data_IF_792696558196
#
_entry.id   IF_792696558196
#
_cell.length_a   1.000
_cell.length_b   1.000
_cell.length_c   1.000
_cell.angle_alpha   90.00
_cell.angle_beta   90.00
_cell.angle_gamma   90.00
#
_symmetry.space_group_name_H-M   'P 1'
#
loop_
_entity.id
_entity.type
_entity.pdbx_description
1 polymer ?
#
# COMPACT_ATOMS: atom_id res chain seq x y z
N UNK A 1 7.37 7.85 6.88
CA UNK A 1 5.57 7.48 5.47
C UNK A 1 4.67 7.51 6.11
N UNK A 2 3.71 8.16 6.06
CA UNK A 2 2.31 7.01 6.84
C UNK A 2 1.90 6.90 5.32
N UNK A 3 0.79 5.64 5.50
CA UNK A 3 0.52 4.42 4.02
C UNK A 3 -0.71 4.08 5.18
N UNK A 4 -1.72 4.79 3.95
CA UNK A 4 -3.28 4.02 4.28
C UNK A 4 -4.06 2.97 3.03
N UNK A 5 -4.64 1.90 3.19
CA UNK A 5 -4.96 0.79 2.44
C UNK A 5 -6.31 1.29 3.04
N UNK A 6 -7.27 0.92 1.79
CA UNK A 6 -8.60 1.28 1.54
C UNK A 6 -9.45 -0.26 0.51
N UNK A 7 -10.19 -1.15 1.05
CA UNK A 7 -10.44 -2.05 0.67
C UNK A 7 -11.74 -1.84 0.27
N UNK A 8 -12.63 -1.90 -0.81
CA UNK A 8 -13.96 -1.10 -1.06
C UNK A 8 -14.44 -0.13 -0.05
N UNK A 9 -13.54 0.35 -0.07
CA UNK A 9 -13.78 1.61 0.80
C UNK A 9 -14.21 1.77 2.31
N UNK A 10 -13.55 0.44 2.75
CA UNK A 10 -12.85 0.04 4.30
C UNK A 10 -11.61 0.57 4.63
N UNK A 11 -11.39 1.47 5.37
CA UNK A 11 -9.98 1.51 5.59
C UNK A 11 -9.25 0.24 6.22
N UNK A 12 -8.44 -0.59 5.96
CA UNK A 12 -7.84 -2.09 6.16
C UNK A 12 -6.70 -2.10 6.74
N UNK A 13 -6.05 -0.73 6.79
CA UNK A 13 -4.55 -0.83 7.29
C UNK A 13 -4.51 1.48 7.35
N UNK A 14 -4.41 1.63 8.39
CA UNK A 14 -3.29 2.68 8.24
C UNK A 14 -2.40 2.98 8.95
N UNK A 15 -0.75 3.02 8.84
CA UNK A 15 0.50 2.47 9.74
C UNK A 15 1.16 3.71 9.02
N UNK A 16 2.32 4.16 9.84
CA UNK A 16 3.72 4.92 10.27
C UNK A 16 4.40 4.39 10.09
N UNK A 17 5.16 4.22 9.06
CA UNK A 17 6.60 3.55 9.16
C UNK A 17 7.58 4.57 9.12
N UNK A 18 8.69 3.95 10.11
CA UNK A 18 9.98 4.71 10.65
C UNK A 18 11.04 4.59 9.66
N UNK A 19 11.77 5.26 9.48
CA UNK A 19 13.12 5.41 8.84
C UNK A 19 13.94 3.93 9.81
N UNK A 20 14.28 2.65 9.49
CA UNK A 20 15.41 1.77 10.15
C UNK A 20 16.76 2.49 10.41
N UNK A 21 17.39 2.04 11.23
CA UNK A 21 19.10 2.67 11.71
C UNK A 21 19.25 3.18 12.68
N UNK A 22 20.72 3.18 13.21
CA UNK A 22 20.64 3.76 14.75
C UNK A 22 20.57 5.22 14.49
N UNK A 23 20.35 6.14 13.44
CA UNK A 23 20.00 7.19 13.28
C UNK A 23 19.10 8.11 12.41
N UNK A 24 18.59 6.50 12.02
CA UNK A 24 17.01 6.80 11.21
C UNK A 24 17.22 6.96 9.61
N UNK A 25 18.59 6.74 9.67
CA UNK A 25 18.98 7.59 7.86
C UNK A 25 19.02 6.01 6.72
N UNK A 26 18.34 4.87 7.46
CA UNK A 26 18.04 3.26 6.54
C UNK A 26 16.88 3.22 6.31
N UNK A 27 16.54 2.58 4.80
CA UNK A 27 15.31 2.58 4.42
C UNK A 27 14.09 1.96 4.55
N UNK A 28 12.87 2.25 4.36
CA UNK A 28 12.21 2.07 4.97
C UNK A 28 11.25 0.68 4.42
N UNK A 29 11.04 0.13 4.91
CA UNK A 29 10.37 -1.29 4.19
C UNK A 29 9.40 -1.64 4.82
N UNK A 30 8.49 -1.98 3.69
CA UNK A 30 6.57 -2.32 4.52
C UNK A 30 5.95 -3.56 4.26
N UNK A 31 5.78 -4.49 4.35
CA UNK A 31 4.90 -5.57 3.70
C UNK A 31 3.99 -6.17 4.55
N UNK A 32 2.31 -5.88 3.88
CA UNK A 32 1.24 -6.60 4.86
C UNK A 32 0.43 -7.11 3.68
N UNK A 33 -0.32 -8.13 4.44
CA UNK A 33 -1.29 -9.17 3.95
C UNK A 33 -2.09 -9.31 4.19
N UNK A 34 -3.29 -9.09 3.21
CA UNK A 34 -4.71 -9.30 3.56
C UNK A 34 -5.50 -10.32 2.85
N UNK A 35 -6.48 -11.44 3.39
CA UNK A 35 -6.86 -12.23 3.03
C UNK A 35 -8.47 -11.40 2.60
N UNK A 36 -8.66 -11.89 1.52
CA UNK A 36 -9.76 -11.27 0.68
C UNK A 36 -10.71 -12.15 -0.05
N UNK A 37 -12.07 -12.18 0.20
CA UNK A 37 -12.63 -12.86 -0.88
C UNK A 37 -12.33 -13.38 -2.33
N UNK A 38 -12.51 -14.25 -3.02
CA UNK A 38 -12.88 -14.10 -4.36
C UNK A 38 -13.61 -12.89 -4.78
N UNK A 39 -12.97 -12.41 -5.83
CA UNK A 39 -14.19 -11.25 -6.75
C UNK A 39 -12.97 -9.87 -6.87
N UNK A 40 -14.04 -8.81 -7.42
CA UNK A 40 -13.02 -7.76 -7.85
C UNK A 40 -13.37 -6.39 -6.34
N UNK A 41 -12.22 -6.32 -6.53
CA UNK A 41 -12.20 -5.47 -5.28
C UNK A 41 -11.67 -3.94 -5.24
N UNK A 42 -12.50 -2.49 -5.15
CA UNK A 42 -11.52 -1.59 -5.53
C UNK A 42 -10.45 -1.65 -4.18
N UNK A 43 -9.13 -1.67 -4.39
CA UNK A 43 -8.01 -1.26 -3.85
C UNK A 43 -7.33 0.19 -3.77
N UNK A 44 -7.33 0.81 -2.82
CA UNK A 44 -6.59 2.33 -3.40
C UNK A 44 -5.51 2.15 -2.31
N UNK A 45 -4.90 3.37 -2.13
CA UNK A 45 -3.69 3.13 -1.35
C UNK A 45 -3.05 4.78 -1.45
N UNK A 46 -3.19 5.58 0.29
CA UNK A 46 -2.65 6.67 0.09
C UNK A 46 -1.12 6.36 0.87
N UNK A 47 -0.36 7.32 0.43
CA UNK A 47 1.04 7.82 1.30
C UNK A 47 0.95 9.31 1.42
N UNK A 48 1.37 9.49 2.60
CA UNK A 48 2.09 10.55 2.78
C UNK A 48 3.70 10.61 3.56
N UNK A 49 4.20 10.56 2.85
CA UNK A 49 6.16 10.63 2.78
C UNK A 49 6.42 12.16 2.87
N UNK A 50 6.04 13.44 2.85
CA UNK A 50 5.97 14.58 2.99
C UNK A 50 5.40 15.50 4.42
N UNK A 51 4.72 15.11 5.07
CA UNK A 51 4.30 15.09 6.27
C UNK A 51 3.08 15.89 6.66
N UNK A 52 2.34 16.35 5.18
CA UNK A 52 1.85 17.30 5.16
C UNK A 52 0.67 17.07 3.95
N UNK A 53 0.51 16.31 3.25
CA UNK A 53 -0.70 15.78 2.42
C UNK A 53 -0.61 14.21 2.03
N UNK A 54 -1.78 13.63 2.44
CA UNK A 54 -2.30 12.24 1.90
C UNK A 54 -2.40 12.38 -0.22
N UNK A 55 -1.36 11.62 -0.28
CA UNK A 55 -1.08 11.65 -1.76
C UNK A 55 -2.00 10.11 -2.21
N UNK A 56 -3.01 9.98 -3.25
CA UNK A 56 -3.13 8.47 -3.38
C UNK A 56 -2.75 8.17 -4.73
N UNK A 57 -1.74 6.97 -4.58
CA UNK A 57 -1.23 6.50 -5.23
C UNK A 57 -0.88 5.48 -5.79
N UNK A 58 -2.70 5.03 -5.81
CA UNK A 58 -2.93 3.54 -6.26
C UNK A 58 -4.64 3.61 -6.38
N UNK A 59 -5.29 3.45 -7.33
CA UNK A 59 -6.67 3.45 -6.78
C UNK A 59 -6.98 2.58 -8.32
N UNK A 60 -7.40 1.40 -8.15
CA UNK A 60 -7.77 1.10 -9.45
C UNK A 60 -8.67 -0.69 -8.93
N UNK A 61 -8.80 -1.64 -9.43
CA UNK A 61 -10.01 -2.86 -9.53
C UNK A 61 -8.84 -3.91 -9.39
N UNK A 62 -8.70 -4.49 -8.09
CA UNK A 62 -7.65 -5.79 -8.27
C UNK A 62 -9.00 -6.98 -8.16
N UNK A 63 -8.82 -7.96 -9.31
CA UNK A 63 -9.35 -9.14 -9.42
C UNK A 63 -8.78 -10.59 -8.86
N UNK A 64 -9.32 -11.14 -7.50
CA UNK A 64 -8.80 -11.95 -6.90
C UNK A 64 -9.57 -13.08 -6.96
N UNK A 65 -8.66 -13.92 -7.21
CA UNK A 65 -8.84 -15.85 -7.36
C UNK A 65 -8.52 -16.70 -6.22
N UNK A 66 -9.98 -17.46 -5.85
CA UNK A 66 -9.55 -18.11 -4.85
C UNK A 66 -7.74 -19.07 -4.90
N UNK A 67 -7.48 -19.65 -3.87
CA UNK A 67 -6.20 -19.57 -4.13
C UNK A 67 -4.76 -19.04 -4.73
N UNK A 68 -4.86 -18.25 -5.28
CA UNK A 68 -3.95 -17.02 -5.79
C UNK A 68 -3.55 -15.86 -4.92
N UNK A 69 -2.71 -15.86 -4.65
CA UNK A 69 -1.65 -14.07 -4.12
C UNK A 69 -1.61 -12.97 -5.38
N UNK A 70 -1.93 -12.08 -5.19
CA UNK A 70 -1.82 -10.70 -5.89
C UNK A 70 -1.27 -9.58 -5.30
N UNK A 71 0.07 -9.23 -5.82
CA UNK A 71 1.38 -8.04 -5.46
C UNK A 71 0.85 -6.90 -5.66
N UNK A 72 1.23 -6.24 -4.56
CA UNK A 72 1.02 -4.74 -5.15
C UNK A 72 2.56 -4.23 -4.75
N UNK A 73 3.21 -3.81 -5.68
CA UNK A 73 4.72 -3.35 -5.47
C UNK A 73 4.92 -1.88 -5.30
N UNK A 74 5.42 -1.39 -4.71
CA UNK A 74 6.04 -0.17 -4.80
C UNK A 74 6.97 0.25 -5.87
N UNK A 75 6.98 1.18 -6.55
CA UNK A 75 8.07 1.20 -7.56
C UNK A 75 8.16 2.91 -7.24
N UNK A 76 9.46 3.18 -6.83
CA UNK A 76 10.39 4.27 -5.91
C UNK A 76 10.10 5.85 -7.76
N UNK A 77 10.67 5.00 -8.70
CA UNK A 77 10.89 5.86 -9.99
C UNK A 77 9.47 6.63 -9.86
N UNK A 78 8.19 5.81 -10.11
CA UNK A 78 7.22 6.34 -10.33
C UNK A 78 6.12 6.92 -9.10
N UNK A 79 6.27 6.85 -8.33
CA UNK A 79 5.86 6.55 -6.65
C UNK A 79 4.30 6.38 -6.48
N UNK A 80 4.51 5.40 -7.19
CA UNK A 80 3.30 4.47 -7.30
C UNK A 80 3.79 2.89 -7.19
N UNK A 81 2.00 2.34 -6.79
CA UNK A 81 2.12 1.12 -6.38
C UNK A 81 1.39 0.59 -8.05
N UNK A 82 2.42 -0.80 -7.81
CA UNK A 82 1.93 -1.38 -9.73
C UNK A 82 1.44 -3.10 -8.80
N UNK A 83 0.51 -3.67 -9.80
CA UNK A 83 0.15 -5.04 -9.77
C UNK A 83 0.80 -5.81 -10.54
N UNK A 84 1.57 -7.12 -9.74
CA UNK A 84 2.42 -8.01 -10.79
C UNK A 84 1.45 -9.34 -10.91
#
# INVERSE_FOLDING_TARGET
>A
MHLRVEVDGETVLEHTYRPRGLRREGTTYGLESWTLPPGNHRVRIWMMDDGEAWRSIFDDWVEVEAGRVRTLLYDEERAAFHLY
#
